data_IF_221073255990
#
_entry.id   IF_221073255990
#
_cell.length_a   1.000
_cell.length_b   1.000
_cell.length_c   1.000
_cell.angle_alpha   90.00
_cell.angle_beta   90.00
_cell.angle_gamma   90.00
#
_symmetry.space_group_name_H-M   'P 1'
#
loop_
_entity.id
_entity.type
_entity.pdbx_description
1 polymer ?
#
# COMPACT_ATOMS: atom_id res chain seq x y z
N UNK A 1 0.44 27.79 1.04
CA UNK A 1 1.28 27.62 -0.39
C UNK A 1 2.32 26.62 0.81
N UNK A 2 2.61 27.07 1.17
CA UNK A 2 3.78 26.87 2.48
C UNK A 2 3.59 24.62 2.61
N UNK A 3 1.96 24.79 3.14
CA UNK A 3 2.05 23.14 3.71
C UNK A 3 2.03 22.08 2.75
N UNK A 4 1.61 22.58 1.58
CA UNK A 4 1.07 21.76 0.63
C UNK A 4 2.55 21.44 -0.20
N UNK A 5 3.72 22.15 0.10
CA UNK A 5 4.74 22.23 -0.74
C UNK A 5 5.60 21.30 0.24
N UNK A 6 5.43 21.56 1.55
CA UNK A 6 6.36 20.68 2.65
C UNK A 6 5.55 19.20 2.46
N UNK A 7 4.58 18.77 2.25
CA UNK A 7 3.55 17.52 2.32
C UNK A 7 4.27 17.04 0.71
N UNK A 8 4.72 17.45 -0.15
CA UNK A 8 4.73 17.11 -1.87
C UNK A 8 6.40 16.81 -1.58
N UNK A 9 6.92 17.42 -0.91
CA UNK A 9 8.53 17.13 -0.35
C UNK A 9 8.75 15.70 0.19
N UNK A 10 7.73 15.57 1.11
CA UNK A 10 8.12 14.77 1.82
C UNK A 10 7.13 13.44 1.02
N UNK A 11 6.03 13.79 0.19
CA UNK A 11 6.11 12.18 -0.87
C UNK A 11 7.18 11.90 -1.23
N UNK A 12 7.80 13.06 -2.18
CA UNK A 12 8.98 12.54 -2.74
C UNK A 12 10.06 11.60 -2.22
N UNK A 13 10.19 11.51 -0.79
CA UNK A 13 11.34 10.92 -0.04
C UNK A 13 10.45 10.04 0.16
N UNK A 14 9.05 10.32 0.74
CA UNK A 14 8.58 8.74 1.39
C UNK A 14 7.91 7.87 0.94
N UNK A 15 7.21 8.37 -0.32
CA UNK A 15 7.17 7.15 -1.34
C UNK A 15 7.87 6.47 -2.05
N UNK A 16 9.13 7.29 -3.09
CA UNK A 16 10.10 6.96 -3.63
C UNK A 16 11.04 6.43 -3.07
N UNK A 17 12.26 7.69 -2.42
CA UNK A 17 13.54 7.39 -1.69
C UNK A 17 13.43 6.45 -0.89
N UNK A 18 12.30 6.26 0.36
CA UNK A 18 12.41 5.39 1.36
C UNK A 18 12.26 4.07 0.95
N UNK A 19 11.32 3.57 0.34
CA UNK A 19 11.10 2.32 -0.46
C UNK A 19 12.24 1.51 -1.06
N UNK A 20 12.27 2.68 -1.79
CA UNK A 20 13.49 2.49 -3.10
C UNK A 20 15.14 1.84 -2.31
N UNK A 21 15.13 2.59 -1.09
CA UNK A 21 16.73 2.47 -0.81
C UNK A 21 16.54 1.14 0.40
N UNK A 22 14.88 0.81 1.16
CA UNK A 22 14.83 -0.19 2.05
C UNK A 22 15.30 -1.53 0.97
N UNK A 23 14.10 -1.12 0.14
CA UNK A 23 14.09 -2.03 -1.34
C UNK A 23 15.17 -3.12 -1.88
N UNK A 24 16.54 -2.04 -1.79
CA UNK A 24 17.58 -2.28 -2.55
C UNK A 24 18.45 -3.73 -1.66
N UNK A 25 18.19 -3.67 -0.30
CA UNK A 25 18.70 -4.50 0.46
C UNK A 25 18.18 -5.98 0.13
N UNK A 26 19.05 -6.74 -0.09
CA UNK A 26 18.53 -7.98 -0.41
C UNK A 26 18.16 -9.08 0.98
N UNK A 27 18.54 -8.46 1.59
CA UNK A 27 18.30 -8.66 3.24
C UNK A 27 16.93 -8.65 3.66
N UNK A 28 16.14 -7.73 3.50
CA UNK A 28 14.81 -7.43 3.21
C UNK A 28 13.85 -7.71 2.45
N UNK A 29 14.12 -8.39 1.29
CA UNK A 29 13.64 -9.04 0.02
C UNK A 29 13.62 -10.45 0.56
N UNK A 30 14.08 -11.33 1.38
CA UNK A 30 14.39 -12.48 1.69
C UNK A 30 13.31 -12.48 2.95
N UNK A 31 13.08 -11.63 3.61
CA UNK A 31 12.65 -11.77 4.63
C UNK A 31 10.83 -10.95 5.15
N UNK A 32 9.98 -12.29 4.58
CA UNK A 32 8.23 -11.64 4.30
C UNK A 32 7.86 -11.15 5.17
N UNK A 33 8.55 -10.89 6.63
CA UNK A 33 7.77 -10.02 7.69
C UNK A 33 8.14 -8.46 7.13
N UNK A 34 9.61 -8.09 7.02
CA UNK A 34 10.23 -7.00 6.76
C UNK A 34 9.20 -6.55 5.49
N UNK A 35 9.49 -7.41 4.65
CA UNK A 35 8.15 -6.97 3.32
C UNK A 35 7.53 -6.46 3.73
N UNK A 36 6.45 -7.26 4.73
CA UNK A 36 5.20 -6.76 4.86
C UNK A 36 5.06 -5.25 5.08
N UNK A 37 6.29 -5.15 6.31
CA UNK A 37 5.97 -3.85 7.10
C UNK A 37 6.30 -2.64 5.99
N UNK A 38 7.04 -2.97 4.27
CA UNK A 38 7.80 -1.86 4.19
C UNK A 38 6.03 -1.89 2.90
N UNK A 39 5.67 -3.18 2.34
CA UNK A 39 4.22 -3.31 2.12
C UNK A 39 2.95 -2.24 2.39
N UNK A 40 3.04 -2.23 3.83
CA UNK A 40 2.04 -1.64 4.44
C UNK A 40 2.66 -0.31 4.60
N UNK A 41 3.81 0.67 4.32
CA UNK A 41 4.42 1.88 4.13
C UNK A 41 4.03 2.53 2.94
N UNK A 42 4.33 1.69 1.69
CA UNK A 42 3.72 1.78 0.36
C UNK A 42 2.33 2.54 -0.06
N UNK A 43 1.72 1.49 0.77
CA UNK A 43 -0.16 1.69 0.89
C UNK A 43 -0.55 2.71 1.80
N UNK A 44 0.20 3.30 2.68
CA UNK A 44 0.38 4.58 3.21
C UNK A 44 0.74 5.75 3.11
N UNK A 45 1.88 5.39 1.97
CA UNK A 45 2.75 6.33 1.00
C UNK A 45 0.87 6.71 0.29
N UNK A 46 0.85 6.03 -0.48
CA UNK A 46 -0.74 5.79 -1.60
C UNK A 46 -1.76 6.18 -1.41
N UNK A 47 -1.97 6.16 0.29
CA UNK A 47 -2.92 6.80 0.52
C UNK A 47 -2.95 8.54 0.96
N UNK A 48 -1.50 8.82 1.42
CA UNK A 48 -1.27 10.22 1.47
C UNK A 48 -1.23 10.79 0.17
N UNK A 49 -0.81 10.30 -0.81
CA UNK A 49 -1.02 11.27 -1.97
C UNK A 49 -2.43 10.95 -2.76
N UNK A 50 -2.97 10.01 -2.54
CA UNK A 50 -4.37 10.43 -2.98
C UNK A 50 -4.99 11.63 -2.02
N UNK A 51 -4.58 11.93 -1.20
CA UNK A 51 -5.23 12.93 0.33
C UNK A 51 -4.71 14.02 -0.80
N UNK A 52 -3.70 14.38 -0.60
CA UNK A 52 -2.71 15.71 -1.45
C UNK A 52 -2.94 15.88 -3.11
N UNK A 53 -3.58 15.09 -3.66
CA UNK A 53 -4.03 15.51 -5.27
C UNK A 53 -5.21 15.91 -4.65
N UNK A 54 -6.12 14.95 -4.35
CA UNK A 54 -7.53 15.27 -3.81
C UNK A 54 -8.24 16.44 -2.76
N UNK A 55 -7.43 17.04 -2.03
CA UNK A 55 -8.12 17.98 -1.19
C UNK A 55 -7.67 19.69 -1.39
N UNK A 56 -6.77 19.64 -2.72
CA UNK A 56 -6.33 21.39 -2.85
C UNK A 56 -7.68 21.72 -3.84
N UNK A 57 -8.31 20.66 -4.28
CA UNK A 57 -9.42 20.88 -5.29
C UNK A 57 -11.05 21.13 -4.23
N UNK A 58 -10.61 20.51 -3.41
CA UNK A 58 -11.85 21.13 -2.52
C UNK A 58 -11.57 22.34 -0.91
N UNK A 59 -10.68 22.43 -0.78
CA UNK A 59 -10.26 23.39 0.21
C UNK A 59 -8.78 24.37 -0.39
N UNK A 60 -9.14 25.10 -1.09
CA UNK A 60 -8.16 26.64 -1.07
C UNK A 60 -7.18 26.90 0.13
N UNK A 61 -7.42 26.82 1.14
CA UNK A 61 -7.29 27.62 2.35
C UNK A 61 -6.13 27.03 3.34
N UNK A 62 -6.13 25.76 3.19
CA UNK A 62 -5.63 24.90 4.29
C UNK A 62 -5.52 23.63 3.91
N UNK A 63 -4.62 22.85 5.09
CA UNK A 63 -5.17 20.99 5.49
C UNK A 63 -5.73 20.99 6.70
N UNK A 64 -7.12 20.59 5.89
CA UNK A 64 -8.13 20.59 7.19
C UNK A 64 -8.42 18.83 6.78
N UNK A 65 -7.45 18.23 8.14
CA UNK A 65 -7.82 16.71 8.46
C UNK A 65 -9.15 17.05 9.28
N UNK A 66 -10.04 15.81 8.42
CA UNK A 66 -11.34 15.38 8.86
C UNK A 66 -11.08 14.27 9.45
N UNK A 67 -12.22 13.76 10.75
CA UNK A 67 -12.23 12.14 10.39
C UNK A 67 -13.30 11.40 9.71
N UNK A 68 -14.02 12.69 9.23
CA UNK A 68 -15.11 11.51 8.06
C UNK A 68 -14.17 11.52 6.78
N UNK A 69 -13.27 11.93 6.54
CA UNK A 69 -11.85 11.66 5.82
C UNK A 69 -11.50 9.98 5.57
N UNK A 70 -11.03 9.78 6.79
CA UNK A 70 -11.03 8.41 7.34
C UNK A 70 -12.13 7.43 7.35
N UNK A 71 -13.51 7.81 7.61
CA UNK A 71 -14.85 7.11 7.46
C UNK A 71 -15.04 6.24 6.29
N UNK A 72 -14.81 6.95 5.11
CA UNK A 72 -14.83 6.97 3.54
C UNK A 72 -13.83 5.78 2.93
N UNK A 73 -12.47 6.06 3.83
CA UNK A 73 -11.62 4.95 3.48
C UNK A 73 -11.60 3.64 4.14
N UNK A 74 -11.91 3.92 5.39
CA UNK A 74 -12.55 2.52 5.85
C UNK A 74 -13.46 1.62 5.24
N UNK A 75 -14.33 2.82 4.81
CA UNK A 75 -15.62 1.85 4.44
C UNK A 75 -15.85 1.13 3.46
N UNK A 76 -14.59 1.83 2.29
CA UNK A 76 -14.64 1.59 0.97
C UNK A 76 -13.50 -0.07 1.13
N UNK A 77 -12.66 0.39 1.99
CA UNK A 77 -11.73 -0.77 2.29
C UNK A 77 -11.90 -2.05 3.05
N UNK A 78 -12.98 -1.85 4.67
CA UNK A 78 -13.52 -3.17 4.64
C UNK A 78 -14.63 -3.68 3.87
N UNK A 79 -15.08 -3.06 3.23
CA UNK A 79 -15.98 -3.91 1.91
C UNK A 79 -15.11 -4.28 1.16
N UNK A 80 -14.58 -3.81 0.33
CA UNK A 80 -13.78 -4.41 -0.23
C UNK A 80 -12.71 -5.76 0.27
N UNK A 81 -12.37 -5.46 1.45
CA UNK A 81 -12.01 -6.79 2.34
C UNK A 81 -12.58 -7.76 2.72
N UNK A 82 -13.81 -7.36 3.10
CA UNK A 82 -15.03 -8.49 3.09
C UNK A 82 -15.27 -9.52 1.97
N UNK A 83 -15.70 -8.63 0.77
CA UNK A 83 -15.87 -9.48 -0.14
C UNK A 83 -14.17 -10.23 -0.79
N UNK A 84 -13.65 -9.69 -0.47
CA UNK A 84 -12.16 -10.44 -1.18
C UNK A 84 -11.99 -11.58 -0.11
N UNK A 85 -12.03 -11.66 1.16
CA UNK A 85 -12.27 -12.66 2.03
C UNK A 85 -12.87 -13.70 1.84
N UNK A 86 -14.49 -13.54 0.82
CA UNK A 86 -15.69 -14.32 1.11
C UNK A 86 -14.95 -14.87 -0.02
N UNK A 87 -14.81 -13.97 -1.21
CA UNK A 87 -14.09 -15.23 -2.28
C UNK A 87 -13.00 -15.96 -2.10
N UNK A 88 -11.53 -15.55 -1.22
CA UNK A 88 -10.79 -16.37 -0.96
C UNK A 88 -11.06 -17.73 -0.06
N UNK A 89 -11.89 -17.74 0.17
CA UNK A 89 -12.57 -18.84 1.21
C UNK A 89 -13.11 -19.70 0.26
N UNK A 90 -13.65 -19.51 -0.81
CA UNK A 90 -14.19 -20.11 -1.93
C UNK A 90 -13.65 -21.25 -2.46
N UNK A 91 -12.28 -20.71 -3.27
CA UNK A 91 -11.15 -20.78 -3.87
C UNK A 91 -9.86 -21.58 -2.96
N UNK A 92 -9.45 -22.79 -3.93
CA UNK A 92 -8.07 -23.45 -3.31
C UNK A 92 -7.25 -22.07 -3.14
N UNK A 93 -6.43 -21.37 -2.09
CA UNK A 93 -5.49 -20.76 -2.63
C UNK A 93 -4.32 -21.15 -2.65
N UNK A 94 -3.97 -22.73 -2.96
CA UNK A 94 -3.00 -23.72 -3.86
C UNK A 94 -3.46 -24.10 -5.25
N UNK A 95 -2.55 -23.79 -6.15
CA UNK A 95 -2.76 -24.02 -7.42
C UNK A 95 -2.87 -25.06 -8.10
N UNK A 96 -3.81 -26.49 -7.56
CA UNK A 96 -3.98 -27.49 -7.33
C UNK A 96 -3.68 -28.16 -8.66
N UNK A 97 -3.90 -27.87 -9.88
CA UNK A 97 -3.87 -27.99 -11.36
C UNK A 97 -2.84 -27.64 -12.38
N UNK A 98 -1.74 -26.71 -11.49
CA UNK A 98 -0.80 -26.08 -12.49
C UNK A 98 0.16 -26.77 -12.70
N UNK A 99 0.08 -27.52 -13.32
CA UNK A 99 1.86 -28.62 -14.26
C UNK A 99 2.76 -27.84 -13.49
N UNK A 100 3.27 -26.36 -13.87
CA UNK A 100 5.04 -25.82 -13.01
C UNK A 100 4.82 -25.76 -11.76
N UNK A 101 3.78 -25.94 -10.44
CA UNK A 101 3.94 -26.00 -9.09
C UNK A 101 4.98 -26.79 -8.86
N UNK A 102 5.50 -27.79 -9.54
CA UNK A 102 6.18 -28.74 -8.87
C UNK A 102 7.67 -27.81 -9.06
N UNK A 103 7.87 -27.06 -10.27
CA UNK A 103 9.16 -26.50 -10.74
C UNK A 103 9.25 -25.07 -9.73
N UNK A 104 7.97 -24.47 -8.91
CA UNK A 104 7.86 -23.64 -7.95
C UNK A 104 8.17 -23.91 -6.80
N UNK A 105 7.79 -24.89 -6.34
CA UNK A 105 8.02 -25.86 -4.93
C UNK A 105 9.91 -26.30 -4.84
N UNK A 106 10.62 -26.39 -6.22
CA UNK A 106 11.47 -26.78 -6.11
C UNK A 106 12.65 -25.86 -6.29
N UNK A 107 11.88 -24.17 -6.53
CA UNK A 107 12.89 -22.91 -6.55
C UNK A 107 13.52 -22.96 -5.36
N UNK A 108 14.78 -22.52 -5.33
CA UNK A 108 15.81 -22.22 -4.09
C UNK A 108 16.71 -21.08 -4.53
N UNK A 109 16.37 -19.77 -3.85
CA UNK A 109 16.81 -18.59 -4.46
C UNK A 109 17.84 -18.13 -3.19
#
# INVERSE_FOLDING_TARGET
TESWWTLSMLLVIGRFFGPFAILLLRSIKKQPHRLCYVAGWIVFMQMLDMYIVILPALHGTGVHLSIWDFVSLIAIGATLGFVYLRIVAKASLFPVRDPRLIESLKLTN
#
